data_IF_812194335903
#
_entry.id   IF_812194335903
#
_cell.length_a   1.000
_cell.length_b   1.000
_cell.length_c   1.000
_cell.angle_alpha   90.00
_cell.angle_beta   90.00
_cell.angle_gamma   90.00
#
_symmetry.space_group_name_H-M   'P 1'
#
loop_
_entity.id
_entity.type
_entity.pdbx_description
1 polymer ?
#
# COMPACT_ATOMS: atom_id res chain seq x y z
N UNK A 1 11.27 -30.31 -26.19
CA UNK A 1 10.64 -30.16 -24.87
C UNK A 1 11.17 -28.81 -24.01
N UNK A 2 10.63 -27.77 -24.65
CA UNK A 2 10.74 -26.59 -24.18
C UNK A 2 9.37 -24.95 -25.07
N UNK A 3 8.24 -26.13 -25.39
CA UNK A 3 7.35 -25.17 -25.57
C UNK A 3 6.21 -25.32 -24.80
N UNK A 4 6.27 -26.60 -23.28
CA UNK A 4 4.91 -26.45 -22.99
C UNK A 4 4.99 -25.86 -21.47
N UNK A 5 5.61 -24.59 -21.42
CA UNK A 5 6.18 -24.05 -20.24
C UNK A 5 5.26 -22.39 -20.53
N UNK A 6 5.45 -22.03 -22.01
CA UNK A 6 4.74 -21.06 -22.73
C UNK A 6 2.94 -20.92 -22.49
N UNK A 7 2.36 -21.60 -21.93
CA UNK A 7 0.78 -21.36 -21.92
C UNK A 7 0.13 -21.11 -20.62
N UNK A 8 1.11 -21.22 -19.36
CA UNK A 8 0.78 -21.48 -18.21
C UNK A 8 1.12 -19.94 -17.75
N UNK A 9 1.78 -19.37 -18.78
CA UNK A 9 2.49 -17.32 -18.39
C UNK A 9 1.38 -16.74 -18.60
N UNK A 10 0.41 -17.16 -19.18
CA UNK A 10 -0.92 -16.89 -19.91
C UNK A 10 -2.21 -16.25 -18.98
N UNK A 11 -2.03 -17.30 -17.98
CA UNK A 11 -3.38 -17.20 -17.35
C UNK A 11 -3.43 -16.22 -16.36
N UNK A 12 -2.11 -15.91 -15.96
CA UNK A 12 -1.65 -15.34 -14.77
C UNK A 12 -2.14 -13.65 -15.11
N UNK A 13 -2.54 -13.24 -16.32
CA UNK A 13 -2.56 -12.06 -16.38
C UNK A 13 -3.97 -11.74 -16.37
N UNK A 14 -5.02 -12.27 -15.91
CA UNK A 14 -6.40 -12.51 -15.36
C UNK A 14 -7.17 -11.82 -14.49
N UNK A 15 -5.74 -12.21 -13.24
CA UNK A 15 -6.41 -11.64 -11.98
C UNK A 15 -5.94 -10.35 -11.05
N UNK A 16 -5.78 -9.55 -11.94
CA UNK A 16 -4.99 -8.74 -10.43
C UNK A 16 -5.87 -7.20 -10.32
N UNK A 17 -7.55 -7.44 -11.17
CA UNK A 17 -8.49 -6.32 -10.86
C UNK A 17 -9.17 -6.42 -9.64
N UNK A 18 -9.22 -6.75 -8.91
CA UNK A 18 -9.83 -6.70 -7.08
C UNK A 18 -9.16 -5.81 -5.92
N UNK A 19 -9.87 -4.23 -6.40
CA UNK A 19 -9.56 -3.25 -4.81
C UNK A 19 -9.37 -2.02 -5.70
N UNK A 20 -10.28 -1.24 -5.71
CA UNK A 20 -10.01 0.05 -6.13
C UNK A 20 -10.78 0.92 -5.77
N UNK A 21 -11.42 0.91 -4.78
CA UNK A 21 -12.19 1.46 -3.29
C UNK A 21 -11.67 2.18 -2.30
N UNK A 22 -11.05 1.08 -1.56
CA UNK A 22 -10.32 1.49 -0.35
C UNK A 22 -8.51 1.65 -0.64
N UNK A 23 -8.41 2.26 -1.76
CA UNK A 23 -7.45 3.19 -2.01
C UNK A 23 -7.31 4.60 -2.18
N UNK A 24 -8.39 5.12 -2.11
CA UNK A 24 -8.45 6.84 -2.28
C UNK A 24 -8.21 7.22 -1.14
N UNK A 25 -8.93 7.15 0.18
CA UNK A 25 -9.15 7.34 1.30
C UNK A 25 -7.74 6.95 2.26
N UNK A 26 -7.12 6.30 1.89
CA UNK A 26 -5.95 5.89 2.12
C UNK A 26 -4.72 6.84 1.97
N UNK A 27 -5.07 7.02 0.40
CA UNK A 27 -4.39 7.95 -0.29
C UNK A 27 -3.91 9.39 0.59
N UNK A 28 -4.98 10.23 0.54
CA UNK A 28 -5.28 10.97 0.96
C UNK A 28 -5.01 11.06 2.60
N UNK A 29 -5.01 10.09 3.39
CA UNK A 29 -4.25 9.96 4.44
C UNK A 29 -3.11 10.07 4.47
N UNK A 30 -2.68 9.26 3.60
CA UNK A 30 -0.67 9.52 3.92
C UNK A 30 -0.38 10.65 2.76
N UNK A 31 -1.17 11.51 2.69
CA UNK A 31 -0.46 12.64 1.93
C UNK A 31 -0.63 13.96 3.28
N UNK A 32 -1.62 13.80 3.75
CA UNK A 32 -1.76 14.28 5.48
C UNK A 32 -1.33 14.25 6.11
N UNK A 33 -0.82 12.86 6.70
CA UNK A 33 0.38 12.68 7.50
C UNK A 33 1.76 13.07 6.99
N UNK A 34 2.24 13.31 6.01
CA UNK A 34 3.82 14.03 5.34
C UNK A 34 3.53 15.00 5.33
N UNK A 35 2.59 16.11 5.04
CA UNK A 35 2.36 17.52 5.11
C UNK A 35 2.77 17.24 6.70
N UNK A 36 1.96 17.40 7.63
CA UNK A 36 2.28 17.33 9.08
C UNK A 36 3.25 16.72 9.65
N UNK A 37 4.44 15.79 9.38
CA UNK A 37 5.77 15.32 9.70
C UNK A 37 6.91 16.17 9.28
N UNK A 38 6.41 17.52 7.97
CA UNK A 38 7.46 18.08 7.38
C UNK A 38 6.80 19.09 8.07
N UNK A 39 5.91 20.12 8.65
CA UNK A 39 5.57 21.01 9.50
C UNK A 39 5.91 20.80 10.76
N UNK A 40 5.56 19.44 11.52
CA UNK A 40 6.63 19.58 12.60
C UNK A 40 7.90 18.88 12.32
N UNK A 41 8.89 19.60 11.37
CA UNK A 41 10.27 19.09 10.75
C UNK A 41 10.97 17.68 11.67
N UNK A 42 9.82 16.54 11.59
CA UNK A 42 10.35 15.47 12.19
C UNK A 42 11.42 14.42 10.90
N UNK A 43 12.16 14.08 11.87
CA UNK A 43 13.58 13.40 10.97
C UNK A 43 13.88 12.21 11.61
N UNK A 44 14.37 11.09 10.71
CA UNK A 44 14.77 9.80 11.62
C UNK A 44 13.93 9.02 12.11
N UNK A 45 14.27 8.60 13.31
CA UNK A 45 13.36 7.91 14.11
C UNK A 45 11.79 8.72 14.49
N UNK A 46 11.96 9.57 14.59
CA UNK A 46 10.97 9.90 15.30
C UNK A 46 9.34 10.54 14.13
N UNK A 47 10.26 10.78 12.51
CA UNK A 47 9.25 10.73 11.41
C UNK A 47 8.54 9.13 11.10
N UNK A 48 9.46 8.19 11.71
CA UNK A 48 8.99 6.67 11.34
C UNK A 48 7.91 6.75 12.59
N UNK A 49 7.97 6.84 13.45
CA UNK A 49 7.09 6.69 14.87
C UNK A 49 5.53 7.55 14.36
N UNK A 50 6.12 8.88 13.74
CA UNK A 50 4.41 9.88 13.59
C UNK A 50 4.22 9.07 12.75
N UNK A 51 4.69 8.86 11.44
CA UNK A 51 4.38 7.91 10.25
C UNK A 51 3.54 6.93 10.93
N UNK A 52 4.07 5.95 11.61
CA UNK A 52 3.50 4.57 11.50
C UNK A 52 2.00 4.69 12.75
N UNK A 53 1.82 5.69 13.09
CA UNK A 53 1.09 6.42 14.29
C UNK A 53 -0.04 6.97 13.61
N UNK A 54 0.02 7.88 12.60
CA UNK A 54 -0.65 8.24 11.90
C UNK A 54 -1.61 7.78 10.68
N UNK A 55 -0.82 6.72 10.23
CA UNK A 55 -1.15 6.01 9.07
C UNK A 55 -1.74 4.72 9.85
N UNK A 56 -1.92 4.22 10.99
CA UNK A 56 -2.86 2.94 11.36
C UNK A 56 -4.52 3.33 11.16
N UNK A 57 -4.76 2.25 10.48
CA UNK A 57 -6.43 2.14 10.28
C UNK A 57 -6.54 0.66 10.65
N UNK A 58 -8.26 0.75 11.83
CA UNK A 58 -8.81 -0.93 11.65
C UNK A 58 -8.62 -1.28 11.03
N UNK A 59 -8.12 -2.66 11.25
CA UNK A 59 -7.44 -3.98 10.04
C UNK A 59 -8.85 -4.44 10.16
N UNK A 60 -10.07 -4.81 9.18
CA UNK A 60 -9.78 -5.67 8.11
C UNK A 60 -9.08 -6.54 7.48
N UNK A 61 -8.50 -7.34 8.26
CA UNK A 61 -7.22 -8.48 8.20
C UNK A 61 -7.97 -9.18 6.86
N UNK A 62 -7.42 -8.70 5.60
CA UNK A 62 -7.50 -9.75 4.97
C UNK A 62 -6.33 -9.44 3.94
N UNK A 63 -5.07 -10.02 4.40
CA UNK A 63 -4.03 -10.33 3.65
C UNK A 63 -2.60 -10.63 3.91
N UNK A 64 -2.72 -11.76 4.74
CA UNK A 64 -1.29 -12.70 4.46
C UNK A 64 -2.08 -13.88 4.38
#
# INVERSE_FOLDING_TARGET
MKVLQIPLLALAVLFSAQGFAANTAQQEKMKTCNADATTKALKGDERKAFMSTCLKKDVPQTQQ
#
